data_IF_166721691649
#
_entry.id   IF_166721691649
#
_cell.length_a   1.000
_cell.length_b   1.000
_cell.length_c   1.000
_cell.angle_alpha   90.00
_cell.angle_beta   90.00
_cell.angle_gamma   90.00
#
_symmetry.space_group_name_H-M   'P 1'
#
loop_
_entity.id
_entity.type
_entity.pdbx_description
1 polymer ?
#
# COMPACT_ATOMS: atom_id res chain seq x y z
N UNK A 1 -14.23 -6.59 4.08
CA UNK A 1 -14.30 -4.84 3.61
C UNK A 1 -13.15 -5.04 2.71
N UNK A 2 -13.95 -4.39 1.84
CA UNK A 2 -12.40 -3.92 0.62
C UNK A 2 -12.72 -1.83 0.47
N UNK A 3 -11.66 -1.61 -0.01
CA UNK A 3 -11.50 -0.26 0.16
C UNK A 3 -10.30 0.14 -1.14
N UNK A 4 -10.67 1.35 -1.72
CA UNK A 4 -10.07 1.74 -2.61
C UNK A 4 -9.92 2.83 -2.75
N UNK A 5 -8.44 3.40 -2.67
CA UNK A 5 -7.62 4.94 -2.77
C UNK A 5 -7.11 5.39 -4.03
N UNK A 6 -7.93 6.57 -4.51
CA UNK A 6 -7.74 7.38 -5.73
C UNK A 6 -7.52 8.43 -5.58
N UNK A 7 -6.92 9.07 -6.45
CA UNK A 7 -6.64 10.26 -6.91
C UNK A 7 -4.99 11.01 -7.93
N UNK A 8 -4.82 12.09 -7.70
CA UNK A 8 -3.37 12.44 -8.62
C UNK A 8 -2.32 12.09 -8.14
N UNK A 9 -1.23 12.03 -8.83
CA UNK A 9 -0.25 12.01 -8.32
C UNK A 9 0.67 12.80 -7.33
N UNK A 10 1.23 12.18 -6.17
CA UNK A 10 1.99 12.93 -5.51
C UNK A 10 1.40 13.63 -4.37
N UNK A 11 -0.23 13.23 -4.13
CA UNK A 11 -1.38 13.89 -3.24
C UNK A 11 -1.41 12.96 -1.67
N UNK A 12 -0.58 11.76 -1.99
CA UNK A 12 -0.35 11.26 -0.51
C UNK A 12 -1.05 10.14 0.04
N UNK A 13 -1.60 9.66 -1.34
CA UNK A 13 -2.50 8.34 -1.56
C UNK A 13 -1.84 6.94 -0.98
N UNK A 14 -0.33 6.74 -0.96
CA UNK A 14 0.28 6.05 -0.44
C UNK A 14 0.40 6.00 0.73
N UNK A 15 0.71 6.89 1.36
CA UNK A 15 0.47 7.51 3.09
C UNK A 15 -0.58 7.50 3.60
N UNK A 16 -1.70 7.73 2.96
CA UNK A 16 -3.41 7.46 3.87
C UNK A 16 -3.59 5.91 3.26
N UNK A 17 -2.84 5.36 2.08
CA UNK A 17 -3.40 3.60 2.44
C UNK A 17 -2.66 2.98 3.46
N UNK A 18 -1.27 3.64 3.18
CA UNK A 18 -0.76 2.60 4.58
C UNK A 18 -1.35 3.07 6.29
N UNK A 19 -1.61 4.44 6.66
CA UNK A 19 -2.06 4.62 7.81
C UNK A 19 -3.30 3.91 8.38
N UNK A 20 -4.10 3.96 6.87
CA UNK A 20 -5.53 2.81 7.34
C UNK A 20 -5.13 1.64 7.17
N UNK A 21 -4.32 0.86 7.24
CA UNK A 21 -4.21 -0.45 6.88
C UNK A 21 -3.29 -0.65 8.08
N UNK A 22 -2.44 0.29 8.41
CA UNK A 22 -2.31 -0.15 10.19
C UNK A 22 -3.37 0.29 11.34
N UNK A 23 -4.07 1.11 11.22
CA UNK A 23 -5.63 1.42 11.76
C UNK A 23 -5.77 0.09 12.52
N UNK A 24 -6.50 -0.39 10.79
CA UNK A 24 -7.78 -1.33 10.52
C UNK A 24 -6.77 -2.99 11.74
N UNK A 25 -5.36 -3.13 10.91
CA UNK A 25 -4.38 -4.23 11.76
C UNK A 25 -4.53 -3.88 12.87
N UNK A 26 -4.45 -2.47 13.44
CA UNK A 26 -4.39 -2.35 15.39
C UNK A 26 -5.88 -3.11 15.92
N UNK A 27 -6.99 -2.72 15.06
CA UNK A 27 -8.02 -3.04 15.37
C UNK A 27 -8.66 -4.57 15.44
N UNK A 28 -7.42 -5.03 15.17
CA UNK A 28 -7.91 -6.81 15.24
C UNK A 28 -8.11 -7.73 13.83
N UNK A 29 -8.44 -6.91 12.42
CA UNK A 29 -8.68 -6.67 11.49
C UNK A 29 -7.36 -7.51 10.89
N UNK A 30 -7.28 -8.89 9.79
CA UNK A 30 -6.29 -9.14 8.59
C UNK A 30 -6.40 -8.16 8.02
N UNK A 31 -5.75 -7.65 7.57
CA UNK A 31 -5.60 -6.53 6.37
C UNK A 31 -4.52 -7.02 5.19
N UNK A 32 -4.80 -6.84 4.07
CA UNK A 32 -3.96 -6.86 2.55
C UNK A 32 -4.07 -5.95 1.91
N UNK A 33 -3.01 -5.10 1.74
CA UNK A 33 -2.79 -3.94 1.25
C UNK A 33 -1.73 -4.62 -0.15
N UNK A 34 -2.69 -3.83 -1.12
CA UNK A 34 -2.02 -3.89 -2.78
C UNK A 34 -1.97 -2.66 -3.19
N UNK A 35 -0.46 -2.20 -3.93
CA UNK A 35 0.02 -1.16 -4.35
C UNK A 35 -0.85 -1.52 -6.24
N UNK A 36 -1.02 -0.83 -6.71
CA UNK A 36 -1.37 -0.83 -8.08
C UNK A 36 -1.16 0.22 -9.09
N UNK A 37 0.03 1.46 -8.26
CA UNK A 37 0.56 2.69 -8.85
C UNK A 37 2.00 2.07 -9.66
N UNK A 38 2.47 2.64 -10.54
CA UNK A 38 3.37 2.27 -11.74
C UNK A 38 4.75 2.93 -10.63
N UNK A 39 4.75 3.61 -9.94
CA UNK A 39 5.53 4.11 -8.39
C UNK A 39 5.96 3.22 -7.45
N UNK A 40 5.38 2.60 -6.85
CA UNK A 40 5.78 1.07 -6.40
C UNK A 40 6.18 0.99 -4.86
N UNK A 41 5.71 2.45 -4.66
CA UNK A 41 6.15 2.88 -3.29
C UNK A 41 5.28 2.73 -2.26
N UNK A 42 3.82 1.88 -2.81
CA UNK A 42 2.70 2.30 -1.92
C UNK A 42 2.91 1.44 -0.95
N UNK A 43 3.74 0.61 -0.67
CA UNK A 43 3.84 -0.08 1.11
C UNK A 43 5.34 -0.01 1.54
N UNK A 44 5.77 1.30 0.95
CA UNK A 44 7.02 1.04 1.68
C UNK A 44 7.68 1.87 3.21
N UNK A 45 6.59 2.57 3.80
CA UNK A 45 5.74 3.00 4.87
C UNK A 45 5.48 1.68 6.16
N UNK A 46 5.02 1.02 5.57
CA UNK A 46 4.91 -0.50 6.44
C UNK A 46 6.14 -1.25 6.66
N UNK A 47 6.75 -1.59 5.25
CA UNK A 47 8.06 -2.69 5.32
C UNK A 47 9.21 -1.75 5.39
N UNK A 48 9.37 -0.84 5.60
CA UNK A 48 10.23 -0.27 5.73
C UNK A 48 11.85 -0.20 4.72
N UNK A 49 11.11 -0.85 3.57
CA UNK A 49 11.75 -1.19 2.03
C UNK A 49 11.07 -1.39 1.24
N UNK A 50 11.26 -1.30 0.07
CA UNK A 50 10.62 -1.68 -1.23
C UNK A 50 10.54 -3.07 -1.18
N UNK A 51 9.50 -3.59 -1.36
CA UNK A 51 9.28 -5.13 -1.56
C UNK A 51 9.38 -5.85 -2.97
N UNK A 52 10.19 -6.52 -3.58
CA UNK A 52 9.82 -6.86 -4.73
C UNK A 52 8.36 -6.78 -5.81
N UNK A 53 8.02 -6.25 -6.48
CA UNK A 53 6.84 -5.78 -7.13
C UNK A 53 6.98 -7.29 -7.79
N UNK A 54 5.58 -7.85 -8.63
CA UNK A 54 4.86 -9.02 -9.61
C UNK A 54 5.98 -8.28 -10.69
N UNK A 55 6.14 -7.17 -11.28
CA UNK A 55 6.81 -7.48 -12.36
C UNK A 55 8.27 -7.87 -12.23
N UNK A 56 8.96 -7.37 -11.01
CA UNK A 56 10.30 -7.94 -10.80
C UNK A 56 10.80 -9.24 -10.32
N UNK A 57 9.36 -10.00 -10.31
CA UNK A 57 9.34 -11.92 -10.28
C UNK A 57 9.11 -12.60 -10.95
N UNK A 58 8.50 -11.46 -12.43
CA UNK A 58 8.02 -12.55 -13.67
C UNK A 58 8.88 -11.91 -15.02
N UNK A 59 10.12 -11.28 -14.38
CA UNK A 59 11.17 -10.99 -15.27
C UNK A 59 12.51 -11.44 -14.90
#
# INVERSE_FOLDING_TARGET
MKIAVYGKGGIGKSTTSCNISIALARRGKRVLQIGCDPKHDSTFTLTGFLIPTIIDTYI
#
